data_IF_277727273826
#
_entry.id   IF_277727273826
#
_cell.length_a   1.000
_cell.length_b   1.000
_cell.length_c   1.000
_cell.angle_alpha   90.00
_cell.angle_beta   90.00
_cell.angle_gamma   90.00
#
_symmetry.space_group_name_H-M   'P 1'
#
loop_
_entity.id
_entity.type
_entity.pdbx_description
1 polymer ?
#
# COMPACT_ATOMS: atom_id res chain seq x y z
N UNK A 1 9.43 -18.51 12.62
CA UNK A 1 9.15 -16.99 11.99
C UNK A 1 8.13 -17.23 10.69
N UNK A 2 7.00 -17.34 10.34
CA UNK A 2 6.14 -17.73 9.04
C UNK A 2 6.59 -17.01 7.73
N UNK A 3 7.09 -18.09 6.55
CA UNK A 3 8.24 -17.27 5.37
C UNK A 3 6.87 -16.25 5.28
N UNK A 4 6.14 -16.76 4.55
CA UNK A 4 4.64 -16.04 3.96
C UNK A 4 4.55 -14.41 4.88
N UNK A 5 4.58 -14.07 5.90
CA UNK A 5 3.94 -13.54 6.92
C UNK A 5 5.56 -12.78 6.61
N UNK A 6 7.04 -12.82 6.89
CA UNK A 6 8.17 -12.03 6.61
C UNK A 6 8.04 -11.68 5.23
N UNK A 7 7.95 -12.58 4.07
CA UNK A 7 7.96 -12.07 2.79
C UNK A 7 6.90 -10.24 2.65
N UNK A 8 5.66 -11.06 3.10
CA UNK A 8 4.33 -9.66 2.99
C UNK A 8 4.90 -8.15 4.01
N UNK A 9 5.74 -9.01 4.87
CA UNK A 9 5.90 -7.84 5.97
C UNK A 9 7.28 -6.95 4.95
N UNK A 10 8.17 -7.50 4.16
CA UNK A 10 9.18 -6.87 2.97
C UNK A 10 8.35 -6.00 2.33
N UNK A 11 7.05 -6.78 1.62
CA UNK A 11 6.31 -5.94 0.45
C UNK A 11 5.49 -4.78 1.02
N UNK A 12 5.53 -4.58 2.14
CA UNK A 12 4.62 -3.77 2.89
C UNK A 12 5.25 -2.83 3.49
N UNK A 13 6.68 -2.97 4.29
CA UNK A 13 7.94 -2.34 4.43
C UNK A 13 8.48 -1.27 3.49
N UNK A 14 8.14 -1.58 1.78
CA UNK A 14 8.72 -0.74 0.88
C UNK A 14 7.83 -0.22 0.24
N UNK A 15 6.58 -0.54 0.34
CA UNK A 15 5.43 0.47 0.39
C UNK A 15 5.37 1.96 0.86
N UNK A 16 5.04 1.31 2.60
CA UNK A 16 5.28 2.94 3.59
C UNK A 16 6.71 3.37 3.54
N UNK A 17 7.68 2.55 3.06
CA UNK A 17 8.67 3.80 2.82
C UNK A 17 8.53 4.42 1.64
N UNK A 18 7.90 4.13 0.32
CA UNK A 18 7.72 4.90 -0.80
C UNK A 18 6.33 5.97 -0.56
N UNK A 19 5.17 5.16 0.07
CA UNK A 19 4.50 6.20 0.90
C UNK A 19 4.80 7.65 1.75
N UNK A 20 5.77 7.24 2.26
CA UNK A 20 6.29 8.53 2.78
C UNK A 20 7.06 9.06 1.64
N UNK A 21 8.09 8.71 0.98
CA UNK A 21 8.52 9.42 -0.32
C UNK A 21 8.32 9.88 -0.96
N UNK A 22 7.29 9.64 -1.70
CA UNK A 22 5.63 9.99 -2.35
C UNK A 22 5.20 11.36 -1.92
N UNK A 23 4.20 11.05 -0.08
CA UNK A 23 3.93 12.01 0.81
C UNK A 23 5.27 13.11 0.31
N UNK A 24 6.65 12.86 0.83
CA UNK A 24 7.78 14.11 0.50
C UNK A 24 7.48 15.00 -0.93
N UNK A 25 7.05 14.08 -1.95
CA UNK A 25 7.41 14.40 -3.21
C UNK A 25 5.52 15.41 -3.72
N UNK A 26 4.89 14.45 -3.05
CA UNK A 26 3.59 15.47 -3.14
C UNK A 26 3.85 17.07 -2.88
N UNK A 27 4.43 17.06 -1.66
CA UNK A 27 4.97 18.19 -1.00
C UNK A 27 5.51 19.36 -1.03
N UNK A 28 6.58 18.77 -2.49
CA UNK A 28 7.15 19.32 -3.81
C UNK A 28 6.26 19.80 -4.47
N UNK A 29 5.26 19.14 -4.93
CA UNK A 29 3.76 19.57 -6.05
C UNK A 29 2.79 20.58 -5.03
N UNK A 30 2.53 20.83 -3.74
CA UNK A 30 1.73 21.33 -2.50
C UNK A 30 2.71 22.37 -2.35
N UNK A 31 3.64 22.58 -2.72
CA UNK A 31 4.32 23.87 -2.09
C UNK A 31 4.45 25.07 -2.04
N UNK A 32 3.53 25.56 -3.37
CA UNK A 32 2.42 26.89 -3.64
C UNK A 32 1.90 27.00 -2.07
N UNK A 33 1.00 25.59 -1.96
CA UNK A 33 -0.28 25.74 -1.05
C UNK A 33 0.52 26.16 0.28
N UNK A 34 1.94 25.69 0.69
CA UNK A 34 2.73 25.52 1.80
C UNK A 34 3.08 26.50 2.13
N UNK A 35 3.95 27.27 1.01
CA UNK A 35 4.04 28.74 1.44
C UNK A 35 2.57 29.74 1.63
N UNK A 36 1.88 29.50 1.08
CA UNK A 36 0.59 30.17 1.18
C UNK A 36 0.39 30.07 2.85
N UNK A 37 0.66 28.37 3.47
CA UNK A 37 0.10 28.22 4.79
C UNK A 37 1.34 29.51 5.77
N UNK A 38 2.70 29.20 5.13
CA UNK A 38 3.48 29.91 5.95
C UNK A 38 3.46 31.20 6.08
N UNK A 39 2.64 32.39 4.90
CA UNK A 39 2.72 33.18 5.12
C UNK A 39 1.56 33.58 5.92
N UNK A 40 0.36 33.02 6.25
CA UNK A 40 -0.54 33.14 6.81
C UNK A 40 -0.27 33.32 8.24
N UNK A 41 0.91 32.05 8.58
CA UNK A 41 0.85 32.21 9.81
C UNK A 41 1.99 33.15 10.54
N UNK A 42 2.90 33.50 9.18
CA UNK A 42 3.34 34.87 9.59
C UNK A 42 2.86 35.72 10.26
N UNK A 43 1.86 35.89 9.86
CA UNK A 43 0.61 37.01 10.31
C UNK A 43 0.99 37.70 11.99
N UNK A 44 0.90 38.79 12.06
CA UNK A 44 1.01 38.71 13.41
C UNK A 44 0.50 38.11 14.41
N UNK A 45 -0.92 39.05 14.23
CA UNK A 45 -2.35 38.39 15.14
C UNK A 45 -2.39 36.93 15.13
N UNK A 46 -1.88 35.88 13.92
CA UNK A 46 -1.80 33.99 14.01
C UNK A 46 -0.81 34.00 15.12
N UNK A 47 0.44 34.44 14.49
CA UNK A 47 1.98 34.36 15.45
C UNK A 47 1.58 34.73 16.98
N UNK A 48 0.47 35.07 17.25
CA UNK A 48 0.53 35.77 18.50
C UNK A 48 -0.20 34.82 19.20
N UNK A 49 -1.50 33.88 18.83
CA UNK A 49 -2.35 33.05 19.13
C UNK A 49 -1.29 31.53 19.12
N UNK A 50 -0.41 31.33 18.96
CA UNK A 50 0.79 30.39 18.85
C UNK A 50 1.25 30.40 19.67
N UNK A 51 2.30 31.69 19.85
CA UNK A 51 3.08 32.31 20.99
C UNK A 51 2.00 31.86 22.63
N UNK A 52 0.67 32.29 22.92
CA UNK A 52 -0.16 32.24 23.46
C UNK A 52 -0.45 30.69 23.88
N UNK A 53 -0.12 29.65 22.91
CA UNK A 53 0.01 28.53 23.39
C UNK A 53 1.35 27.95 23.41
N UNK A 54 2.19 28.63 23.65
CA UNK A 54 3.70 28.05 23.92
C UNK A 54 4.55 27.68 23.28
N UNK A 55 3.89 28.08 21.87
CA UNK A 55 4.63 27.85 20.15
C UNK A 55 5.36 29.03 19.61
N UNK A 56 6.64 28.69 20.12
CA UNK A 56 7.68 29.92 19.76
C UNK A 56 7.75 29.60 18.70
N UNK A 57 8.04 28.59 17.63
CA UNK A 57 8.00 28.81 16.44
C UNK A 57 7.06 27.68 15.57
N UNK A 58 6.01 28.42 14.96
CA UNK A 58 4.63 27.95 14.21
C UNK A 58 5.41 27.39 13.24
N UNK A 59 6.40 27.34 12.47
CA UNK A 59 6.90 27.05 11.42
C UNK A 59 7.30 25.12 11.37
N UNK A 60 8.53 25.45 12.22
CA UNK A 60 8.97 24.41 13.00
C UNK A 60 8.45 23.23 13.49
N UNK A 61 7.42 23.89 14.35
CA UNK A 61 6.35 22.93 15.19
C UNK A 61 5.32 22.02 14.21
N UNK A 62 4.98 22.85 13.03
CA UNK A 62 4.45 22.20 11.95
C UNK A 62 5.14 21.02 11.35
N UNK A 63 6.03 21.20 10.56
CA UNK A 63 7.15 20.20 10.30
C UNK A 63 7.20 19.46 11.06
N UNK A 64 7.89 19.35 12.24
CA UNK A 64 8.06 18.46 13.28
C UNK A 64 6.62 17.68 13.32
N UNK A 65 5.33 18.38 13.37
CA UNK A 65 4.20 17.54 13.43
C UNK A 65 4.17 16.83 12.16
N UNK A 66 4.71 17.13 10.99
CA UNK A 66 4.42 16.67 9.39
C UNK A 66 5.06 15.49 9.79
N UNK A 67 6.72 15.47 10.63
CA UNK A 67 7.43 14.41 9.99
C UNK A 67 6.82 13.34 11.19
N UNK A 68 6.51 13.52 12.11
CA UNK A 68 5.73 13.22 13.17
C UNK A 68 4.67 12.02 12.87
N UNK A 69 3.64 12.63 12.28
CA UNK A 69 2.52 12.10 11.21
C UNK A 69 2.66 11.27 9.88
N UNK A 70 4.13 11.53 9.05
CA UNK A 70 4.07 10.81 8.26
C UNK A 70 4.98 9.34 8.49
N UNK A 71 5.46 9.53 9.32
CA UNK A 71 6.75 8.87 9.60
C UNK A 71 7.01 7.29 10.59
N UNK A 72 5.71 7.86 11.59
CA UNK A 72 5.38 7.47 12.70
C UNK A 72 4.77 5.70 12.26
N UNK A 73 5.58 4.89 12.48
CA UNK A 73 4.78 3.49 12.41
C UNK A 73 3.78 3.31 12.92
N UNK A 74 3.30 3.69 13.99
CA UNK A 74 2.18 3.34 14.53
C UNK A 74 0.63 4.30 14.26
N UNK A 75 0.51 4.98 13.89
CA UNK A 75 -0.36 5.46 12.94
C UNK A 75 -0.27 7.01 11.74
N UNK A 76 0.98 6.95 11.01
CA UNK A 76 1.04 7.71 10.45
C UNK A 76 0.36 7.42 9.13
N UNK A 77 0.39 8.76 8.05
CA UNK A 77 -0.20 8.29 6.83
C UNK A 77 0.59 7.43 6.14
N UNK A 78 1.70 7.30 6.29
CA UNK A 78 2.53 6.22 5.57
C UNK A 78 2.33 4.84 6.22
N UNK A 79 2.17 4.51 6.87
CA UNK A 79 1.55 3.24 7.68
C UNK A 79 0.02 3.07 6.71
N UNK A 80 -1.05 3.69 6.87
CA UNK A 80 -2.14 3.85 6.24
C UNK A 80 -1.94 3.45 4.95
N UNK A 81 -1.23 4.49 3.83
CA UNK A 81 -1.19 4.06 2.37
C UNK A 81 -0.17 2.81 2.45
N UNK A 82 0.56 2.62 3.26
CA UNK A 82 1.43 1.51 3.41
C UNK A 82 0.67 -0.04 2.76
N UNK A 83 -0.46 0.02 4.31
CA UNK A 83 -1.08 -1.17 4.40
C UNK A 83 -2.23 -0.92 2.84
N UNK A 84 -2.59 0.21 2.43
CA UNK A 84 -3.47 0.20 1.33
C UNK A 84 -2.81 -0.10 -0.13
N UNK A 85 -1.56 -0.01 -0.36
CA UNK A 85 -0.63 -0.73 -1.75
C UNK A 85 -0.53 -1.68 -0.78
N UNK A 86 -0.43 -2.29 -0.36
CA UNK A 86 0.35 -4.04 0.42
C UNK A 86 -0.99 -4.86 -0.11
N UNK A 87 -1.92 -4.41 0.48
CA UNK A 87 -3.72 -4.93 0.40
C UNK A 87 -4.20 -5.04 -0.81
N UNK A 88 -3.59 -3.98 -1.85
CA UNK A 88 -4.10 -4.09 -3.63
C UNK A 88 -3.54 -5.19 -4.15
N UNK A 89 -1.92 -5.45 -3.65
CA UNK A 89 -1.09 -6.92 -4.03
C UNK A 89 -2.15 -7.97 -3.90
N UNK A 90 -2.34 -7.94 -2.46
CA UNK A 90 -3.17 -9.31 -2.35
C UNK A 90 -4.86 -9.38 -2.72
N UNK A 91 -5.35 -8.32 -3.30
CA UNK A 91 -6.23 -7.74 -3.80
C UNK A 91 -5.72 -8.36 -5.35
N UNK A 92 -4.91 -8.45 -5.95
CA UNK A 92 -5.15 -8.43 -7.57
C UNK A 92 -4.81 -10.03 -7.63
N UNK A 93 -3.70 -10.36 -6.66
CA UNK A 93 -3.55 -11.81 -6.87
C UNK A 93 -5.13 -12.74 -6.81
N UNK A 94 -6.17 -12.10 -5.42
CA UNK A 94 -6.96 -13.29 -5.23
C UNK A 94 -7.88 -12.87 -6.74
N UNK A 95 -8.03 -11.96 -7.53
CA UNK A 95 -8.57 -11.64 -8.61
C UNK A 95 -8.18 -12.63 -9.31
N UNK A 96 -6.91 -12.51 -9.63
CA UNK A 96 -6.90 -13.64 -10.51
C UNK A 96 -7.04 -15.64 -9.94
N UNK A 97 -6.71 -15.84 -9.06
CA UNK A 97 -7.32 -16.88 -8.29
C UNK A 97 -8.62 -17.14 -8.63
N UNK A 98 -9.69 -16.11 -8.33
CA UNK A 98 -10.69 -16.24 -8.56
C UNK A 98 -11.50 -16.88 -9.79
N UNK A 99 -10.49 -15.85 -10.61
CA UNK A 99 -10.89 -15.84 -12.03
C UNK A 99 -10.52 -17.09 -12.86
N UNK A 100 -9.17 -17.78 -11.90
CA UNK A 100 -8.65 -19.12 -12.82
C UNK A 100 -9.74 -19.98 -12.19
N UNK A 101 -10.14 -20.29 -10.99
CA UNK A 101 -11.10 -21.52 -10.48
C UNK A 101 -12.55 -21.15 -11.16
N UNK A 102 -13.52 -20.02 -11.26
CA UNK A 102 -14.33 -19.49 -12.34
C UNK A 102 -14.41 -20.29 -13.84
N UNK A 103 -12.83 -20.06 -14.08
CA UNK A 103 -13.01 -20.28 -15.59
C UNK A 103 -12.53 -21.73 -15.66
N UNK A 104 -11.62 -22.44 -14.67
CA UNK A 104 -11.92 -24.02 -14.53
C UNK A 104 -13.00 -24.86 -14.18
N UNK A 105 -14.03 -24.01 -13.44
CA UNK A 105 -15.08 -24.59 -12.71
C UNK A 105 -16.80 -24.73 -13.30
N UNK A 106 -16.46 -23.30 -13.54
CA UNK A 106 -17.47 -22.60 -13.53
C UNK A 106 -17.64 -21.79 -14.96
N UNK A 107 -17.42 -22.24 -15.75
CA UNK A 107 -17.29 -21.47 -17.24
C UNK A 107 -18.17 -20.63 -17.83
N UNK A 108 -19.54 -21.23 -17.18
CA UNK A 108 -21.03 -20.72 -17.97
C UNK A 108 -21.38 -19.41 -16.64
N UNK A 109 -20.57 -19.64 -15.11
CA UNK A 109 -21.27 -18.37 -14.11
C UNK A 109 -21.31 -17.41 -14.65
N UNK A 110 -21.96 -16.22 -14.39
CA UNK A 110 -22.14 -14.89 -14.60
C UNK A 110 -22.05 -14.55 -13.41
N UNK A 111 -21.17 -14.08 -12.72
CA UNK A 111 -20.86 -12.98 -12.06
C UNK A 111 -20.22 -11.39 -12.12
N UNK A 112 -21.12 -10.41 -11.05
CA UNK A 112 -20.68 -9.28 -11.64
C UNK A 112 -19.55 -9.30 -10.94
N UNK A 113 -19.11 -8.05 -11.65
CA UNK A 113 -17.31 -7.43 -11.15
C UNK A 113 -17.41 -6.91 -9.81
N UNK A 114 -18.51 -6.67 -9.57
CA UNK A 114 -19.01 -5.78 -8.03
C UNK A 114 -18.83 -6.96 -6.98
N UNK A 115 -19.35 -8.15 -7.73
CA UNK A 115 -18.90 -9.08 -6.21
C UNK A 115 -17.65 -9.41 -6.18
N UNK A 116 -17.19 -9.88 -7.67
CA UNK A 116 -15.98 -10.40 -7.44
C UNK A 116 -14.91 -9.28 -6.69
N UNK A 117 -14.80 -8.42 -6.90
CA UNK A 117 -13.76 -6.93 -6.37
C UNK A 117 -14.42 -7.29 -4.62
N UNK A 118 -16.04 -7.21 -4.21
CA UNK A 118 -16.18 -7.08 -2.48
C UNK A 118 -15.66 -8.68 -2.03
N UNK A 119 -15.76 -9.62 -2.59
CA UNK A 119 -15.34 -10.65 -2.19
C UNK A 119 -14.10 -10.82 -1.96
N UNK A 120 -13.25 -10.61 -2.88
CA UNK A 120 -11.89 -10.56 -2.86
C UNK A 120 -10.74 -9.76 -2.52
N UNK A 121 -11.48 -8.70 -2.01
CA UNK A 121 -11.46 -7.35 -0.70
C UNK A 121 -11.62 -7.62 0.54
N UNK A 122 -12.32 -8.20 0.82
CA UNK A 122 -12.55 -8.68 2.15
C UNK A 122 -11.56 -10.13 2.74
N UNK A 123 -11.41 -10.49 1.50
CA UNK A 123 -9.96 -11.90 1.31
C UNK A 123 -8.59 -10.93 1.77
N UNK A 124 -8.63 -10.09 0.98
CA UNK A 124 -7.46 -9.33 0.85
C UNK A 124 -7.16 -8.52 2.10
N UNK A 125 -8.21 -8.00 2.66
CA UNK A 125 -8.03 -6.83 3.86
C UNK A 125 -7.84 -8.26 4.95
N UNK A 126 -8.74 -8.93 5.15
CA UNK A 126 -8.60 -9.85 6.15
C UNK A 126 -7.24 -10.74 6.09
N UNK A 127 -6.59 -11.24 5.01
CA UNK A 127 -5.16 -11.58 5.08
C UNK A 127 -4.12 -10.71 5.75
N UNK A 128 -4.17 -9.30 5.00
CA UNK A 128 -3.73 -8.05 5.47
C UNK A 128 -3.49 -7.86 7.38
N UNK A 129 -4.78 -7.99 8.00
CA UNK A 129 -5.03 -7.79 8.92
C UNK A 129 -3.85 -8.93 10.01
N UNK A 130 -3.90 -10.61 9.60
CA UNK A 130 -3.07 -11.81 10.02
C UNK A 130 -1.93 -10.84 9.94
N UNK A 131 -1.35 -10.86 8.51
CA UNK A 131 0.12 -10.80 8.35
C UNK A 131 0.65 -9.58 9.08
N UNK A 132 0.09 -8.40 9.25
CA UNK A 132 0.39 -6.99 9.42
C UNK A 132 0.12 -6.29 10.66
N UNK A 133 -0.80 -6.49 10.63
CA UNK A 133 -1.32 -5.52 11.67
C UNK A 133 -2.09 -6.03 13.07
N UNK A 134 -2.21 -7.61 12.96
CA UNK A 134 -2.06 -8.50 14.58
C UNK A 134 -0.56 -8.06 15.16
N UNK A 135 -0.57 -7.83 16.39
CA UNK A 135 0.14 -7.76 17.49
C UNK A 135 1.60 -7.30 17.16
N UNK A 136 1.26 -5.90 17.07
CA UNK A 136 2.17 -4.51 16.18
C UNK A 136 3.40 -5.54 15.33
N UNK A 137 2.63 -6.25 14.45
CA UNK A 137 3.92 -6.64 13.50
C UNK A 137 4.93 -5.80 12.69
N UNK A 138 4.02 -5.01 12.27
CA UNK A 138 4.68 -3.88 11.41
C UNK A 138 5.75 -3.42 11.89
N UNK A 139 5.26 -2.34 13.38
CA UNK A 139 6.54 -2.02 14.07
C UNK A 139 7.81 -2.68 14.05
N UNK A 140 7.29 -4.08 14.54
CA UNK A 140 8.53 -4.80 14.48
C UNK A 140 9.18 -5.10 13.46
N UNK A 141 8.77 -5.27 12.39
CA UNK A 141 9.46 -5.61 11.02
C UNK A 141 9.94 -4.06 10.46
N UNK A 142 9.45 -3.02 10.05
CA UNK A 142 9.79 -1.69 10.25
C UNK A 142 10.98 -1.44 10.78
N UNK A 143 10.76 -1.41 12.51
CA UNK A 143 12.31 -1.59 12.98
C UNK A 143 13.58 -2.15 12.76
N UNK A 144 13.06 -3.97 12.31
CA UNK A 144 14.34 -4.39 11.71
C UNK A 144 14.52 -4.21 10.26
N UNK A 145 14.13 -3.94 9.68
CA UNK A 145 14.43 -3.50 8.48
C UNK A 145 15.12 -2.41 7.80
N UNK A 146 15.02 -1.42 9.05
CA UNK A 146 15.92 0.03 8.85
C UNK A 146 16.93 -0.16 9.55
N UNK A 147 17.23 -1.59 10.09
CA UNK A 147 18.84 -1.68 10.65
C UNK A 147 19.42 -2.34 9.34
N UNK A 148 18.66 -3.28 8.30
CA UNK A 148 19.37 -3.83 7.24
C UNK A 148 20.29 -3.03 6.54
N UNK A 149 21.52 -3.23 5.96
CA UNK A 149 22.09 -2.73 4.71
C UNK A 149 21.54 -2.44 3.23
N UNK A 150 22.23 -1.40 2.77
CA UNK A 150 21.76 -1.08 1.28
C UNK A 150 21.92 -1.99 0.42
N UNK A 151 22.49 -2.89 0.05
CA UNK A 151 22.42 -3.99 -0.64
C UNK A 151 20.90 -5.14 -0.46
N UNK A 152 20.99 -5.57 0.68
CA UNK A 152 19.54 -5.80 0.92
C UNK A 152 18.40 -5.14 0.70
N UNK A 153 18.24 -3.62 1.03
CA UNK A 153 17.06 -3.26 0.72
C UNK A 153 16.93 -3.12 -0.99
N UNK A 154 18.00 -3.00 -1.86
CA UNK A 154 17.89 -2.97 -3.65
C UNK A 154 17.13 -3.98 -3.86
N UNK A 155 17.65 -5.31 -3.12
CA UNK A 155 17.19 -6.45 -3.57
C UNK A 155 16.19 -6.34 -3.27
N UNK A 156 15.40 -6.43 -2.93
CA UNK A 156 13.61 -6.23 -1.67
C UNK A 156 12.77 -5.67 -2.52
N UNK A 157 13.61 -4.17 -2.78
CA UNK A 157 12.88 -3.15 -3.04
C UNK A 157 12.71 -3.48 -4.89
N UNK A 158 13.32 -4.55 -5.72
CA UNK A 158 13.20 -5.23 -7.30
C UNK A 158 12.35 -5.93 -7.14
N UNK A 159 12.33 -7.67 -6.04
CA UNK A 159 11.63 -7.69 -6.02
C UNK A 159 10.32 -7.36 -5.27
N UNK A 160 10.02 -6.55 -4.66
CA UNK A 160 8.80 -5.81 -4.18
C UNK A 160 8.28 -5.27 -5.02
N UNK A 161 8.24 -4.50 -6.63
CA UNK A 161 7.97 -4.32 -7.60
C UNK A 161 7.84 -5.22 -8.43
N UNK A 162 8.46 -6.08 -8.42
CA UNK A 162 7.79 -7.65 -9.26
C UNK A 162 6.63 -8.14 -8.97
N UNK A 163 7.13 -8.22 -7.66
CA UNK A 163 5.44 -8.92 -7.64
C UNK A 163 3.95 -7.77 -7.55
N UNK A 164 4.53 -6.20 -7.41
CA UNK A 164 3.37 -5.58 -7.81
C UNK A 164 2.95 -6.20 -9.15
N UNK A 165 3.85 -6.53 -10.14
CA UNK A 165 3.98 -5.89 -11.60
C UNK A 165 3.50 -7.62 -12.09
N UNK A 166 3.75 -8.44 -11.80
CA UNK A 166 3.50 -10.05 -11.74
C UNK A 166 1.86 -9.93 -11.38
N UNK A 167 1.05 -9.65 -9.69
CA UNK A 167 0.16 -9.81 -9.37
C UNK A 167 -0.73 -9.03 -9.84
N UNK A 168 -0.35 -7.72 -10.70
CA UNK A 168 -1.72 -6.91 -11.64
C UNK A 168 -1.64 -7.65 -13.28
N UNK A 169 -0.24 -7.84 -13.10
CA UNK A 169 0.13 -8.51 -15.13
C UNK A 169 -1.22 -9.87 -14.45
N UNK A 170 -1.41 -10.76 -13.92
CA UNK A 170 -1.69 -12.33 -13.87
C UNK A 170 -3.35 -11.45 -13.35
N UNK A 171 -3.36 -10.70 -12.81
CA UNK A 171 -5.12 -10.23 -12.62
C UNK A 171 -5.47 -9.79 -13.91
N UNK A 172 -4.92 -8.52 -14.63
CA UNK A 172 -5.39 -8.42 -16.12
C UNK A 172 -5.32 -9.69 -17.00
N UNK A 173 -4.36 -10.58 -16.92
CA UNK A 173 -4.28 -11.84 -18.13
C UNK A 173 -5.26 -12.53 -17.90
N UNK A 174 -6.28 -12.78 -16.40
CA UNK A 174 -6.98 -13.62 -16.16
C UNK A 174 -8.18 -12.68 -16.29
N UNK A 175 -8.35 -11.63 -16.14
CA UNK A 175 -9.77 -10.68 -16.26
C UNK A 175 -9.98 -10.42 -17.59
N UNK A 176 -9.12 -9.76 -18.51
CA UNK A 176 -9.36 -9.03 -19.97
C UNK A 176 -8.98 -10.47 -21.00
N UNK A 177 -10.29 -10.86 -20.95
CA UNK A 177 -10.20 -10.96 -22.33
C UNK A 177 -10.02 -12.88 -22.92
N UNK A 178 -10.57 -13.62 -23.14
CA UNK A 178 -11.14 -14.64 -24.18
C UNK A 178 -9.77 -15.69 -23.87
N UNK A 179 -8.56 -15.34 -24.26
CA UNK A 179 -7.00 -16.34 -24.52
C UNK A 179 -7.20 -17.66 -23.73
N UNK A 180 -6.62 -17.30 -21.83
CA UNK A 180 -6.87 -18.33 -21.17
C UNK A 180 -8.13 -18.91 -20.98
N UNK A 181 -9.07 -17.89 -20.72
CA UNK A 181 -10.97 -19.05 -20.16
C UNK A 181 -11.09 -19.54 -21.57
N UNK A 182 -10.63 -19.32 -22.51
CA UNK A 182 -11.28 -19.83 -24.07
C UNK A 182 -10.33 -20.95 -24.41
N UNK A 183 -8.95 -20.76 -23.85
CA UNK A 183 -7.71 -22.11 -24.50
C UNK A 183 -8.30 -23.17 -23.37
N UNK A 184 -8.72 -22.69 -22.24
CA UNK A 184 -8.92 -23.61 -20.95
C UNK A 184 -10.54 -24.54 -21.46
N UNK A 185 -11.55 -23.43 -21.83
CA UNK A 185 -12.51 -24.13 -22.59
C UNK A 185 -12.38 -25.15 -23.73
N UNK A 186 -11.45 -24.49 -24.57
CA UNK A 186 -11.17 -25.40 -25.91
C UNK A 186 -10.16 -26.91 -25.77
N UNK A 187 -9.46 -26.84 -24.65
CA UNK A 187 -9.02 -27.82 -23.92
C UNK A 187 -10.11 -29.17 -23.52
N UNK A 188 -11.18 -28.32 -22.83
CA UNK A 188 -12.24 -29.31 -22.00
C UNK A 188 -13.17 -29.22 -23.76
N UNK A 189 -13.64 -28.75 -24.17
CA UNK A 189 -14.46 -28.97 -25.82
C UNK A 189 -13.84 -29.67 -26.45
N UNK A 190 -12.55 -30.05 -26.76
CA UNK A 190 -12.15 -31.11 -27.75
C UNK A 190 -11.61 -32.40 -26.89
N UNK A 191 -12.38 -32.69 -26.19
CA UNK A 191 -12.91 -34.01 -25.39
C UNK A 191 -14.35 -34.61 -25.55
#
# INVERSE_FOLDING_TARGET
MNQIEYFYNIIYYFFYRSAIKISYGLDFILYPYRKLIFLIIDIPIIRKQYTKRGITNPRKTIEERRKKTTENPILSRGTIIGHGFATSVLLFFYIAIYHIFKYSFFPTFQDSFGYVLTVTGILAYSTDIIFTQTSDKDIRYIKEFNKRKGWWRTKWKIITILSLFLSLWFSLTTSSGGNVGQFLISLHSNI
#
